data_IF_406847757384
#
_entry.id   IF_406847757384
#
_cell.length_a   1.000
_cell.length_b   1.000
_cell.length_c   1.000
_cell.angle_alpha   90.00
_cell.angle_beta   90.00
_cell.angle_gamma   90.00
#
_symmetry.space_group_name_H-M   'P 1'
#
loop_
_entity.id
_entity.type
_entity.pdbx_description
1 polymer ?
#
# COMPACT_ATOMS: atom_id res chain seq x y z
N UNK A 1 -18.81 8.57 5.87
CA UNK A 1 -17.73 8.24 5.56
C UNK A 1 -17.79 7.04 4.62
N UNK A 2 -17.40 7.58 3.08
CA UNK A 2 -17.33 7.03 2.08
C UNK A 2 -16.22 5.97 1.71
N UNK A 3 -17.06 4.60 2.35
CA UNK A 3 -16.40 3.42 1.77
C UNK A 3 -16.98 3.11 0.67
N UNK A 4 -16.40 3.45 -0.86
CA UNK A 4 -16.87 4.24 -1.76
C UNK A 4 -17.97 4.52 -2.57
N UNK A 5 -18.01 5.72 -2.43
CA UNK A 5 -18.79 6.38 -3.50
C UNK A 5 -18.77 6.36 -5.00
N UNK A 6 -19.57 5.55 -5.83
CA UNK A 6 -20.30 5.38 -7.24
C UNK A 6 -19.40 5.31 -8.39
N UNK A 7 -19.40 4.78 -9.73
CA UNK A 7 -20.94 4.33 -10.26
C UNK A 7 -20.42 3.09 -11.41
N UNK A 8 -20.46 2.32 -10.77
CA UNK A 8 -20.43 0.65 -11.60
C UNK A 8 -20.33 -0.28 -10.41
N UNK A 9 -21.63 -1.39 -10.33
CA UNK A 9 -21.54 -2.44 -10.15
C UNK A 9 -20.10 -3.46 -9.46
N UNK A 10 -20.50 -3.45 -8.09
CA UNK A 10 -18.19 -3.70 -7.87
C UNK A 10 -18.80 -5.53 -8.47
N UNK A 11 -17.75 -5.47 -9.07
CA UNK A 11 -17.76 -6.88 -9.34
C UNK A 11 -17.25 -7.36 -8.10
N UNK A 12 -17.92 -8.88 -7.75
CA UNK A 12 -17.86 -9.09 -6.11
C UNK A 12 -16.09 -9.76 -6.43
N UNK A 13 -15.61 -9.29 -5.58
CA UNK A 13 -14.15 -9.99 -5.45
C UNK A 13 -14.00 -11.44 -5.12
N UNK A 14 -12.92 -12.22 -5.89
CA UNK A 14 -12.79 -13.52 -5.88
C UNK A 14 -12.96 -13.88 -4.47
N UNK A 15 -13.76 -14.99 -4.34
CA UNK A 15 -13.43 -15.97 -2.95
C UNK A 15 -11.85 -16.07 -2.40
N UNK A 16 -12.39 -15.93 -1.03
CA UNK A 16 -10.51 -16.49 -0.47
C UNK A 16 -10.21 -18.02 -1.29
N UNK A 17 -9.33 -18.28 -1.56
CA UNK A 17 -9.11 -19.36 -1.79
C UNK A 17 -8.31 -20.48 -0.96
N UNK A 18 -8.41 -19.82 0.18
CA UNK A 18 -7.58 -20.37 1.29
C UNK A 18 -8.35 -20.11 2.63
N UNK A 19 -8.89 -20.53 2.99
CA UNK A 19 -10.43 -20.22 3.98
C UNK A 19 -9.63 -19.75 5.43
N UNK A 20 -8.66 -20.90 5.69
CA UNK A 20 -8.02 -21.06 7.56
C UNK A 20 -6.80 -19.72 7.00
N UNK A 21 -6.18 -19.18 5.61
CA UNK A 21 -5.17 -18.19 5.90
C UNK A 21 -5.96 -16.62 6.07
N UNK A 22 -7.28 -16.60 5.21
CA UNK A 22 -7.92 -15.52 5.51
C UNK A 22 -8.61 -15.20 6.54
N UNK A 23 -8.98 -16.15 7.91
CA UNK A 23 -9.41 -16.33 9.06
C UNK A 23 -8.02 -15.65 10.12
N UNK A 24 -6.92 -16.40 9.93
CA UNK A 24 -5.92 -15.87 10.66
C UNK A 24 -5.14 -14.64 9.83
N UNK A 25 -5.63 -14.18 8.95
CA UNK A 25 -5.25 -12.61 7.77
C UNK A 25 -5.63 -12.09 8.68
N UNK A 26 -7.20 -12.09 8.86
CA UNK A 26 -8.22 -10.93 9.41
C UNK A 26 -7.67 -11.11 10.87
N UNK A 27 -7.70 -11.93 11.58
CA UNK A 27 -7.59 -11.96 13.07
C UNK A 27 -6.36 -11.41 13.01
N UNK A 28 -4.95 -11.72 12.68
CA UNK A 28 -4.10 -11.11 12.71
C UNK A 28 -4.08 -9.47 12.72
N UNK A 29 -4.81 -8.94 11.28
CA UNK A 29 -5.00 -7.40 11.16
C UNK A 29 -5.24 -6.56 12.09
N UNK A 30 -6.61 -7.26 12.51
CA UNK A 30 -6.93 -7.00 14.19
C UNK A 30 -6.26 -6.33 14.67
N UNK A 31 -5.64 -7.59 15.17
CA UNK A 31 -4.34 -7.38 16.60
C UNK A 31 -3.59 -6.31 16.02
N UNK A 32 -2.92 -6.33 14.81
CA UNK A 32 -2.12 -5.04 14.66
C UNK A 32 -2.57 -3.57 14.46
N UNK A 33 -4.14 -3.45 13.70
CA UNK A 33 -4.84 -2.13 14.30
C UNK A 33 -4.98 -1.96 15.78
N UNK A 34 -4.97 -2.99 16.27
CA UNK A 34 -5.62 -2.92 18.21
C UNK A 34 -4.01 -2.33 18.77
N UNK A 35 -3.57 -3.12 18.39
CA UNK A 35 -1.94 -2.60 18.99
C UNK A 35 -1.25 -1.34 18.59
N UNK A 36 -1.32 -1.37 17.71
CA UNK A 36 -0.17 -0.48 16.72
C UNK A 36 -1.21 0.47 16.08
N UNK A 37 -2.14 1.06 15.56
CA UNK A 37 -3.25 1.76 15.32
C UNK A 37 -3.89 3.25 15.92
N UNK A 38 -3.75 4.42 15.31
CA UNK A 38 -4.42 5.20 16.25
C UNK A 38 -6.37 4.89 16.21
N UNK A 39 -6.64 5.90 17.25
CA UNK A 39 -8.36 5.95 17.52
C UNK A 39 -9.12 6.36 15.83
N UNK A 40 -8.39 6.59 14.72
CA UNK A 40 -9.54 6.34 13.54
C UNK A 40 -9.11 5.45 12.62
N UNK A 41 -7.72 4.83 13.05
CA UNK A 41 -7.80 3.65 12.09
C UNK A 41 -8.51 2.30 12.96
N UNK A 42 -8.57 2.12 13.95
CA UNK A 42 -9.38 1.19 14.72
C UNK A 42 -10.98 1.83 14.46
N UNK A 43 -11.56 3.06 14.53
CA UNK A 43 -12.99 3.18 14.04
C UNK A 43 -12.86 2.49 12.44
N UNK A 44 -12.14 2.90 11.53
CA UNK A 44 -12.33 2.50 9.90
C UNK A 44 -12.36 1.00 10.16
N UNK A 45 -11.42 0.69 11.00
CA UNK A 45 -11.10 -1.06 10.72
C UNK A 45 -12.61 -1.68 11.19
N UNK A 46 -13.09 -0.94 11.96
CA UNK A 46 -14.73 -1.23 12.57
C UNK A 46 -15.97 -1.43 11.24
N UNK A 47 -15.89 0.02 10.96
CA UNK A 47 -16.48 0.35 9.96
C UNK A 47 -16.21 -0.75 8.55
N UNK A 48 -14.79 -1.15 8.38
CA UNK A 48 -14.62 -2.35 7.48
C UNK A 48 -15.21 -3.50 7.55
N UNK A 49 -14.76 -3.90 8.64
CA UNK A 49 -15.62 -5.21 9.57
C UNK A 49 -17.27 -5.23 9.23
N UNK A 50 -17.82 -4.16 9.21
CA UNK A 50 -19.68 -3.93 9.17
C UNK A 50 -19.64 -3.89 7.76
N UNK A 51 -19.44 -3.18 6.73
CA UNK A 51 -19.00 -3.66 5.32
C UNK A 51 -18.89 -4.68 4.62
N UNK A 52 -20.26 -5.52 4.20
CA UNK A 52 -19.82 -6.36 3.65
C UNK A 52 -18.83 -7.02 2.56
N UNK A 53 -18.89 -5.53 1.58
CA UNK A 53 -18.12 -5.53 0.29
C UNK A 53 -16.46 -5.25 0.35
N UNK A 54 -16.59 -4.19 2.05
CA UNK A 54 -15.08 -4.00 2.21
C UNK A 54 -14.42 -5.13 3.02
N UNK A 55 -15.23 -5.74 3.54
CA UNK A 55 -14.96 -7.08 4.02
C UNK A 55 -14.93 -8.18 3.28
N UNK A 56 -15.40 -8.22 2.39
CA UNK A 56 -15.10 -9.56 0.99
C UNK A 56 -14.09 -8.76 0.40
N UNK A 57 -13.28 -7.80 0.41
CA UNK A 57 -11.98 -7.25 -0.23
C UNK A 57 -10.83 -8.05 0.61
N UNK A 58 -11.12 -7.06 1.81
CA UNK A 58 -9.90 -7.83 2.88
C UNK A 58 -10.08 -9.60 3.12
N UNK A 59 -10.98 -10.03 2.40
CA UNK A 59 -11.17 -11.21 3.03
C UNK A 59 -10.57 -12.23 1.83
N UNK A 60 -10.60 -11.62 0.76
CA UNK A 60 -10.10 -11.96 -0.73
C UNK A 60 -8.43 -12.00 -0.80
N UNK A 61 -8.07 -10.40 -0.43
CA UNK A 61 -6.58 -10.19 0.17
C UNK A 61 -6.03 -11.78 0.95
N UNK A 62 -6.93 -11.26 2.38
CA UNK A 62 -5.81 -12.96 2.90
C UNK A 62 -6.04 -14.04 2.45
N UNK A 63 -7.39 -14.26 1.84
CA UNK A 63 -7.27 -16.02 1.52
C UNK A 63 -6.49 -16.34 -0.16
N UNK A 64 -6.04 -14.63 -0.74
CA UNK A 64 -5.41 -15.38 -2.09
C UNK A 64 -3.77 -15.04 -2.41
N UNK A 65 -3.23 -14.03 -1.54
CA UNK A 65 -1.97 -13.62 -1.25
C UNK A 65 -1.17 -13.36 -0.34
N UNK A 66 -0.14 -14.22 0.77
CA UNK A 66 0.38 -14.14 1.78
C UNK A 66 1.51 -13.29 1.17
N UNK A 67 1.73 -12.81 0.18
CA UNK A 67 2.87 -11.12 0.30
C UNK A 67 1.70 -9.95 0.30
N UNK A 68 0.85 -9.58 -0.11
CA UNK A 68 -0.38 -8.77 0.52
C UNK A 68 -0.81 -9.02 2.13
N UNK A 69 -1.61 -9.69 2.58
CA UNK A 69 -1.37 -10.19 3.63
C UNK A 69 -0.28 -9.27 4.71
N UNK A 70 0.87 -10.26 4.57
CA UNK A 70 1.92 -9.59 5.04
C UNK A 70 1.79 -7.69 5.09
N UNK A 71 1.32 -7.29 3.89
CA UNK A 71 1.80 -5.45 3.33
C UNK A 71 0.84 -5.21 4.08
N UNK A 72 -0.59 -5.68 4.26
CA UNK A 72 -2.13 -5.22 4.81
C UNK A 72 -2.21 -5.05 6.83
N UNK A 73 -1.00 -6.57 7.07
CA UNK A 73 -0.68 -6.37 8.57
C UNK A 73 0.33 -5.31 9.03
N UNK A 74 1.31 -5.45 8.30
CA UNK A 74 2.14 -4.98 8.58
C UNK A 74 2.60 -3.12 8.60
N UNK A 75 1.22 -2.43 8.04
CA UNK A 75 1.23 -1.35 7.76
C UNK A 75 -0.27 -0.76 8.26
N UNK A 76 -0.50 -1.51 9.49
CA UNK A 76 -1.84 -0.71 10.32
C UNK A 76 -3.27 0.50 9.68
N UNK A 77 -2.18 1.46 9.93
CA UNK A 77 -2.79 2.39 10.02
C UNK A 77 -2.80 2.99 8.25
N UNK A 78 -1.82 2.34 7.81
CA UNK A 78 -1.83 2.87 6.22
C UNK A 78 -2.98 2.22 5.28
N UNK A 79 -2.97 0.95 5.57
CA UNK A 79 -4.64 -0.19 5.30
C UNK A 79 -5.83 0.19 5.66
N UNK A 80 -5.79 0.26 7.00
CA UNK A 80 -6.85 1.13 7.36
C UNK A 80 -7.81 2.41 6.31
N UNK A 81 -6.42 3.24 6.17
CA UNK A 81 -6.78 4.53 5.54
C UNK A 81 -6.76 4.11 3.91
N UNK A 82 -6.29 3.38 3.61
CA UNK A 82 -6.48 2.70 2.02
C UNK A 82 -8.01 2.18 1.84
N UNK A 83 -8.56 1.84 2.58
CA UNK A 83 -10.20 1.32 2.90
C UNK A 83 -10.62 2.51 2.67
N UNK A 84 -11.04 2.99 3.71
CA UNK A 84 -11.53 4.91 4.22
C UNK A 84 -11.22 5.68 2.55
N UNK A 85 -10.08 6.00 2.16
CA UNK A 85 -10.07 7.15 1.20
C UNK A 85 -9.60 6.38 -0.28
N UNK A 86 -9.50 5.12 -0.73
CA UNK A 86 -9.49 4.71 -1.75
C UNK A 86 -7.87 4.61 -2.32
N UNK A 87 -7.99 3.95 -3.75
CA UNK A 87 -6.42 3.22 -3.85
C UNK A 87 -5.80 4.88 -4.64
N UNK A 88 -6.30 5.38 -4.92
CA UNK A 88 -6.04 6.96 -5.68
C UNK A 88 -5.09 7.33 -5.11
N UNK A 89 -5.77 8.38 -3.52
CA UNK A 89 -5.20 8.79 -2.82
C UNK A 89 -4.30 7.82 -2.10
N UNK A 90 -4.37 6.76 -1.50
CA UNK A 90 -3.21 5.75 -0.70
C UNK A 90 -1.96 6.12 -2.28
N UNK A 91 -2.14 5.96 -2.92
CA UNK A 91 -1.28 5.26 -3.91
C UNK A 91 -0.34 6.84 -4.28
N UNK A 92 -1.05 7.56 -4.60
CA UNK A 92 -0.29 8.84 -4.54
C UNK A 92 0.64 9.53 -3.61
N UNK A 93 0.17 9.40 -2.35
CA UNK A 93 0.55 9.18 -0.70
C UNK A 93 1.90 8.77 -0.63
N UNK A 94 2.05 7.36 -1.61
CA UNK A 94 2.78 6.56 -1.21
C UNK A 94 4.07 7.28 -2.72
N UNK A 95 3.78 7.80 -3.28
CA UNK A 95 4.40 8.27 -4.58
C UNK A 95 4.99 9.58 -3.93
N UNK A 96 4.95 10.34 -3.01
CA UNK A 96 4.90 11.62 -2.44
C UNK A 96 6.03 10.98 -1.04
N UNK A 97 6.30 10.01 -0.63
CA UNK A 97 7.23 9.25 0.07
C UNK A 97 8.03 8.93 -0.37
N UNK A 98 7.77 8.17 -1.93
CA UNK A 98 9.05 7.66 -2.65
C UNK A 98 10.07 9.01 -3.03
N UNK A 99 9.21 10.15 -3.30
CA UNK A 99 9.85 11.61 -3.91
C UNK A 99 11.00 12.03 -2.57
N UNK A 100 9.92 12.44 -1.34
CA UNK A 100 10.90 12.68 0.09
C UNK A 100 12.29 11.61 0.02
N UNK A 101 12.47 10.55 0.01
CA UNK A 101 13.26 9.69 0.22
C UNK A 101 14.59 9.95 -0.85
N UNK A 102 13.86 10.64 -1.81
CA UNK A 102 14.78 10.42 -3.06
C UNK A 102 15.39 12.01 -2.83
N UNK A 103 15.16 12.75 -1.91
CA UNK A 103 15.86 13.97 -0.90
C UNK A 103 17.24 13.58 -0.26
N UNK A 104 17.20 12.48 -0.04
CA UNK A 104 18.30 12.15 1.30
C UNK A 104 17.94 12.53 2.54
N UNK A 105 16.41 12.18 2.60
CA UNK A 105 15.41 12.12 3.94
C UNK A 105 15.72 10.87 4.41
N UNK A 106 16.59 10.37 5.70
CA UNK A 106 16.50 9.45 6.35
C UNK A 106 17.24 8.01 5.58
N UNK A 107 16.54 7.09 6.26
CA UNK A 107 17.53 5.61 5.54
C UNK A 107 16.29 5.37 3.92
N UNK A 108 17.02 6.09 3.11
CA UNK A 108 16.36 5.08 1.53
C UNK A 108 16.06 4.07 1.06
N UNK A 109 16.72 3.30 1.70
CA UNK A 109 16.60 1.67 1.41
C UNK A 109 15.27 1.32 2.13
N UNK A 110 15.10 1.73 3.39
CA UNK A 110 13.94 1.20 4.81
C UNK A 110 12.97 2.30 3.97
N UNK A 111 12.82 3.51 3.50
CA UNK A 111 11.45 4.11 2.91
C UNK A 111 11.22 3.64 1.64
N UNK A 112 12.06 2.80 0.78
CA UNK A 112 11.62 2.21 -0.03
C UNK A 112 10.68 1.21 -0.52
N UNK A 113 11.37 0.21 0.70
CA UNK A 113 11.10 -0.98 0.77
C UNK A 113 9.34 -0.96 1.54
N UNK A 114 9.45 -0.06 2.30
CA UNK A 114 7.97 0.43 2.87
C UNK A 114 6.97 1.05 2.26
N UNK A 115 7.51 2.02 1.29
CA UNK A 115 6.58 2.86 0.05
C UNK A 115 6.44 1.20 -1.12
N UNK A 116 7.10 -0.12 -1.16
CA UNK A 116 7.24 -0.85 -2.21
C UNK A 116 5.45 -1.51 -1.60
N UNK A 117 5.83 -1.80 -0.37
CA UNK A 117 4.89 -2.86 0.10
C UNK A 117 3.32 -2.03 -0.19
N UNK A 118 3.21 -0.88 0.31
CA UNK A 118 2.08 0.01 0.31
C UNK A 118 1.51 0.60 -1.14
N UNK A 119 2.32 0.75 -1.79
CA UNK A 119 1.96 0.91 -3.55
C UNK A 119 1.42 -0.31 -3.95
N UNK A 120 2.27 -1.88 -3.68
CA UNK A 120 1.86 -3.30 -3.89
C UNK A 120 0.07 -3.34 -3.24
N UNK A 121 -0.02 -3.03 -2.11
CA UNK A 121 -1.36 -3.42 -1.56
C UNK A 121 -2.62 -2.27 -2.21
N UNK A 122 -2.18 -0.87 -2.33
CA UNK A 122 -3.25 0.00 -3.23
C UNK A 122 -3.35 -0.08 -4.69
N UNK A 123 -2.00 -0.89 -5.27
CA UNK A 123 -3.10 -1.53 -6.90
C UNK A 123 -3.46 -2.74 -6.58
N UNK A 124 -3.19 -3.29 -5.72
CA UNK A 124 -3.28 -4.99 -5.40
C UNK A 124 -5.34 -4.33 -5.04
N UNK A 125 -5.29 -3.54 -4.32
CA UNK A 125 -6.65 -3.82 -3.82
C UNK A 125 -7.59 -2.39 -4.71
N UNK A 126 -6.94 -1.98 -5.59
CA UNK A 126 -7.85 -1.44 -7.21
C UNK A 126 -7.77 -2.10 -7.97
N UNK A 127 -7.02 -3.02 -8.35
CA UNK A 127 -7.33 -4.41 -9.40
C UNK A 127 -8.58 -5.41 -8.33
N UNK A 128 -8.26 -5.51 -7.87
CA UNK A 128 -9.14 -6.85 -6.93
C UNK A 128 -10.57 -6.15 -6.88
N UNK A 129 -10.64 -5.20 -6.23
CA UNK A 129 -11.93 -4.32 -6.94
C UNK A 129 -12.53 -4.05 -7.88
N UNK A 130 -11.79 -3.46 -9.23
CA UNK A 130 -12.33 -3.47 -10.14
C UNK A 130 -12.25 -2.16 -10.05
N UNK A 131 -11.66 -1.48 -9.64
CA UNK A 131 -11.70 0.18 -9.05
C UNK A 131 -10.18 0.76 -10.38
N UNK A 132 -9.79 0.14 -10.57
CA UNK A 132 -9.06 0.40 -11.54
C UNK A 132 -9.11 -0.23 -13.04
N UNK A 133 -9.07 0.57 -14.27
CA UNK A 133 -8.53 -0.63 -15.67
C UNK A 133 -7.18 -0.92 -15.48
N UNK A 134 -6.89 -2.22 -15.94
CA UNK A 134 -5.96 -3.33 -15.74
C UNK A 134 -4.46 -1.95 -16.74
N UNK A 135 -4.89 -0.96 -17.52
CA UNK A 135 -3.93 -0.10 -17.94
C UNK A 135 -3.48 0.80 -16.95
N UNK A 136 -4.41 1.22 -16.01
CA UNK A 136 -3.87 1.72 -15.09
C UNK A 136 -3.44 1.47 -13.75
N UNK A 137 -3.37 -0.54 -13.51
CA UNK A 137 -3.10 -0.96 -12.16
C UNK A 137 -1.25 -1.00 -13.26
N UNK A 138 -1.15 -1.36 -14.46
CA UNK A 138 0.05 -1.16 -14.98
C UNK A 138 0.80 -0.15 -14.94
N UNK A 139 0.51 0.82 -15.22
CA UNK A 139 0.81 2.14 -15.31
C UNK A 139 1.59 2.79 -13.99
N UNK A 140 0.60 2.46 -12.83
CA UNK A 140 0.95 2.73 -11.22
C UNK A 140 2.46 1.61 -10.90
N UNK A 141 2.19 0.58 -11.56
CA UNK A 141 3.54 -0.19 -11.11
C UNK A 141 4.85 0.39 -11.97
N UNK A 142 4.39 0.61 -13.35
CA UNK A 142 5.48 1.29 -14.11
C UNK A 142 6.12 2.64 -13.15
N UNK A 143 4.94 3.64 -13.00
CA UNK A 143 5.13 4.72 -12.04
C UNK A 143 6.28 5.05 -10.96
N UNK A 144 5.62 3.53 -10.22
CA UNK A 144 6.12 3.63 -8.48
C UNK A 144 8.06 2.47 -9.03
N UNK A 145 7.63 2.56 -9.96
CA UNK A 145 9.43 1.82 -10.31
C UNK A 145 10.41 2.79 -11.01
N UNK A 146 9.75 3.63 -11.74
CA UNK A 146 10.31 4.34 -12.10
C UNK A 146 10.84 5.10 -11.33
N UNK A 147 10.24 5.87 -9.78
CA UNK A 147 10.37 6.76 -9.34
C UNK A 147 11.41 6.20 -7.92
N UNK A 148 11.23 5.08 -8.12
CA UNK A 148 11.82 3.95 -6.52
C UNK A 148 13.35 3.92 -7.27
N UNK A 149 13.64 3.68 -8.63
CA UNK A 149 15.03 3.85 -8.82
C UNK A 149 15.52 4.99 -9.28
N UNK A 150 14.66 6.02 -9.70
CA UNK A 150 15.13 7.42 -9.33
C UNK A 150 15.81 7.88 -7.86
N UNK A 151 15.49 7.67 -6.88
CA UNK A 151 15.41 7.78 -5.30
C UNK A 151 16.29 7.10 -5.15
N UNK A 152 16.54 5.70 -5.40
CA UNK A 152 17.75 4.70 -4.91
C UNK A 152 18.98 5.41 -5.50
N UNK A 153 19.02 5.78 -7.10
CA UNK A 153 20.04 6.58 -7.70
C UNK A 153 20.54 7.58 -7.25
N UNK A 154 20.07 8.80 -7.13
CA UNK A 154 20.32 9.93 -6.18
C UNK A 154 20.86 9.45 -4.98
N UNK A 155 20.08 8.80 -4.36
CA UNK A 155 20.91 8.13 -3.00
C UNK A 155 22.36 7.38 -3.29
N UNK A 156 22.24 6.89 -3.97
CA UNK A 156 23.60 6.09 -4.14
C UNK A 156 24.75 7.11 -5.01
N UNK A 157 24.31 7.79 -5.27
CA UNK A 157 25.26 8.93 -6.18
C UNK A 157 25.75 9.99 -4.70
N UNK A 158 24.59 10.58 -3.89
CA UNK A 158 24.92 11.12 -3.08
C UNK A 158 25.93 10.70 -2.10
N UNK A 159 25.63 8.94 -1.31
CA UNK A 159 26.68 8.53 -0.88
C UNK A 159 27.91 8.31 -1.66
N UNK A 160 28.05 8.09 -2.42
CA UNK A 160 29.63 8.24 -3.18
C UNK A 160 30.03 9.59 -3.59
N UNK A 161 29.36 10.12 -3.60
CA UNK A 161 30.08 11.90 -3.35
C UNK A 161 30.96 12.22 -1.59
N UNK A 162 29.73 11.53 -0.82
CA UNK A 162 30.09 11.96 0.45
C UNK A 162 31.56 11.13 0.97
N UNK A 163 31.81 9.66 0.14
CA UNK A 163 33.31 9.09 0.13
C UNK A 163 34.21 9.86 -0.82
N UNK A 164 34.10 10.98 -1.65
CA UNK A 164 35.02 11.28 -2.35
C UNK A 164 35.29 10.94 -3.25
N UNK A 165 34.32 9.64 -4.10
CA UNK A 165 34.49 8.78 -5.47
C UNK A 165 34.21 9.49 -6.77
N UNK A 166 33.29 11.01 -6.33
CA UNK A 166 32.93 11.36 -7.20
C UNK A 166 32.51 12.98 -7.05
N UNK A 167 32.38 13.33 -7.82
CA UNK A 167 31.94 14.77 -7.72
C UNK A 167 30.76 15.38 -8.55
N UNK A 168 29.19 15.79 -7.43
CA UNK A 168 27.84 15.86 -8.17
C UNK A 168 28.28 17.57 -8.57
N UNK A 169 27.96 17.49 -9.79
CA UNK A 169 27.54 18.65 -10.73
C UNK A 169 26.12 19.60 -10.22
N UNK A 170 25.39 18.78 -9.69
CA UNK A 170 24.16 18.58 -8.90
C UNK A 170 23.55 18.44 -8.11
N UNK A 171 24.01 19.02 -6.76
CA UNK A 171 24.01 17.99 -5.74
C UNK A 171 22.09 17.60 -4.89
#
# INVERSE_FOLDING_TARGET
MNLFVSSAAPTSPPAPGDRDRMVRGMERWQDAVDDGGDADAKAILGSVLANSSARALAEAIFGNSPYLSKCMIGAPEFSCRLFAQGPDIAFNAVLEDVRAAGTGQGNTAKLLRLAKNRAALSIALADIGDMWPLEKVTGALSEFADLAISAAAASALRTAAARGDLQLTDP
#
